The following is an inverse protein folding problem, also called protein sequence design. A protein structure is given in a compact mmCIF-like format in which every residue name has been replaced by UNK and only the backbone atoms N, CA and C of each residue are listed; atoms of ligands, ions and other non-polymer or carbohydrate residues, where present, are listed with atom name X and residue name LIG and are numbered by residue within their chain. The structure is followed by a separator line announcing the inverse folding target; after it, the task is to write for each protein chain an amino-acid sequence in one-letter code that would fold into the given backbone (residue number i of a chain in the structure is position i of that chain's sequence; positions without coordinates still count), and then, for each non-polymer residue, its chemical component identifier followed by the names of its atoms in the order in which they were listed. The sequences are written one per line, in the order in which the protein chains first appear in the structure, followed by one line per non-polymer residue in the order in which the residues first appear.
data_IF_586444151566
#
_entry.id   IF_586444151566
#
_cell.length_a   1.000
_cell.length_b   1.000
_cell.length_c   1.000
_cell.angle_alpha   90.00
_cell.angle_beta   90.00
_cell.angle_gamma   90.00
#
_symmetry.space_group_name_H-M   'P 1'
#
loop_
_entity.id
_entity.type
_entity.pdbx_description
1 polymer ?
#
# COMPACT_ATOMS: atom_id res chain seq x y z
N UNK A 1 42.33 32.83 -8.93
CA UNK A 1 41.63 32.25 -7.85
C UNK A 1 40.55 31.51 -7.81
N UNK A 2 40.57 29.69 -8.41
CA UNK A 2 39.92 29.42 -8.42
C UNK A 2 38.47 29.43 -6.91
N UNK A 3 37.28 29.36 -6.86
CA UNK A 3 36.27 29.12 -6.42
C UNK A 3 36.32 27.99 -6.10
N UNK A 4 36.34 27.20 -5.03
CA UNK A 4 35.69 26.05 -4.74
C UNK A 4 34.47 25.69 -3.82
N UNK A 5 33.27 25.45 -5.01
CA UNK A 5 31.86 25.41 -4.66
C UNK A 5 31.91 24.13 -3.56
N UNK A 6 32.36 24.12 -2.29
CA UNK A 6 32.31 22.38 -1.53
C UNK A 6 30.14 22.52 -1.66
N UNK A 7 30.02 21.58 -2.30
CA UNK A 7 28.87 20.52 -2.44
C UNK A 7 28.23 20.39 -0.69
N UNK A 8 27.74 20.80 -0.18
CA UNK A 8 27.42 20.27 1.02
C UNK A 8 26.63 19.14 0.83
N UNK A 9 27.73 17.77 1.63
CA UNK A 9 26.83 16.36 1.43
C UNK A 9 25.50 16.22 2.39
N UNK A 10 24.18 16.65 2.34
CA UNK A 10 23.19 16.09 2.78
C UNK A 10 23.42 15.09 4.21
N UNK A 11 23.45 15.32 5.25
CA UNK A 11 23.53 14.15 6.23
C UNK A 11 21.56 13.19 6.60
N UNK A 12 21.96 12.48 6.69
CA UNK A 12 20.76 11.84 7.05
C UNK A 12 19.41 12.58 7.81
N UNK A 13 20.09 13.49 8.36
CA UNK A 13 18.91 14.41 9.47
C UNK A 13 17.96 15.41 8.58
N UNK A 14 17.99 15.50 7.45
CA UNK A 14 17.37 16.36 6.49
C UNK A 14 16.74 15.86 5.55
N UNK A 15 16.36 14.31 5.23
CA UNK A 15 15.35 13.70 3.87
C UNK A 15 14.04 14.92 4.33
N UNK A 16 14.07 14.49 2.77
CA UNK A 16 12.33 15.00 2.57
C UNK A 16 11.01 14.12 2.93
N UNK A 17 10.09 14.46 2.95
CA UNK A 17 9.12 13.06 2.60
C UNK A 17 9.32 12.21 1.40
N UNK A 18 9.37 12.97 0.29
CA UNK A 18 9.82 12.37 -0.76
C UNK A 18 10.97 11.55 -0.90
N UNK A 19 11.76 11.80 -0.32
CA UNK A 19 13.52 11.11 -0.36
C UNK A 19 12.84 9.58 0.37
N UNK A 20 12.55 9.81 2.01
CA UNK A 20 11.71 9.07 2.53
C UNK A 20 11.29 8.04 1.58
N UNK A 21 10.32 8.21 1.33
CA UNK A 21 9.54 7.80 0.37
C UNK A 21 10.10 6.97 -1.20
N UNK A 22 10.80 7.62 -1.84
CA UNK A 22 11.61 7.02 -2.60
C UNK A 22 12.58 5.89 -2.18
N UNK A 23 13.10 5.97 -0.97
CA UNK A 23 14.29 5.58 -0.16
C UNK A 23 13.29 4.01 0.05
N UNK A 24 11.85 4.26 0.66
CA UNK A 24 10.82 3.43 0.89
C UNK A 24 10.73 2.36 0.12
N UNK A 25 10.58 2.42 -1.40
CA UNK A 25 9.87 2.46 -2.18
C UNK A 25 11.35 1.40 -3.09
N UNK A 26 12.29 2.10 -2.72
CA UNK A 26 13.47 1.09 -3.56
C UNK A 26 13.45 -0.01 -2.64
N UNK A 27 13.89 0.33 -1.45
CA UNK A 27 14.24 -1.05 -0.29
C UNK A 27 12.79 -2.08 -0.34
N UNK A 28 11.62 -1.49 -0.65
CA UNK A 28 10.66 -2.77 -0.85
C UNK A 28 10.65 -3.63 -2.48
N UNK A 29 11.65 -2.87 -3.29
CA UNK A 29 12.16 -3.88 -4.68
C UNK A 29 11.17 -2.84 -5.89
N UNK A 30 10.55 -1.92 -5.83
CA UNK A 30 9.83 -0.67 -6.18
C UNK A 30 9.96 -1.20 -7.91
N UNK A 31 11.56 -1.07 -8.33
CA UNK A 31 11.88 -1.37 -9.87
C UNK A 31 11.41 -3.03 -10.29
N UNK A 32 11.47 -3.75 -9.93
CA UNK A 32 10.80 -5.06 -10.09
C UNK A 32 9.51 -4.91 -9.92
N UNK A 33 8.24 -4.19 -8.67
CA UNK A 33 6.93 -4.21 -9.08
C UNK A 33 6.72 -3.63 -9.90
N UNK A 34 7.31 -2.45 -10.22
CA UNK A 34 7.52 -1.82 -11.68
C UNK A 34 7.34 -2.62 -13.08
N UNK A 35 8.27 -3.93 -12.90
CA UNK A 35 8.21 -4.81 -14.40
C UNK A 35 8.21 -6.38 -13.79
N UNK A 36 6.63 -6.67 -13.49
CA UNK A 36 6.58 -7.91 -13.33
C UNK A 36 5.25 -8.37 -12.61
N UNK A 37 5.02 -9.74 -13.22
CA UNK A 37 3.81 -10.20 -12.82
C UNK A 37 3.81 -10.65 -11.48
N UNK A 38 2.75 -10.31 -10.47
CA UNK A 38 2.85 -10.77 -9.26
C UNK A 38 1.47 -11.32 -8.70
N UNK A 39 1.68 -12.60 -8.34
CA UNK A 39 0.34 -13.58 -8.16
C UNK A 39 0.10 -13.61 -6.32
N UNK A 40 -0.37 -13.80 -6.02
CA UNK A 40 -0.52 -14.49 -4.53
C UNK A 40 -2.65 -14.42 -4.34
N UNK A 41 -2.58 -15.24 -3.01
CA UNK A 41 -3.89 -15.44 -2.49
C UNK A 41 -3.84 -14.56 -1.64
N UNK A 42 -4.94 -13.73 -1.07
CA UNK A 42 -5.72 -13.55 -0.22
C UNK A 42 -6.83 -13.60 0.53
N UNK A 43 -7.11 -13.85 1.59
CA UNK A 43 -8.30 -14.92 1.92
C UNK A 43 -9.02 -15.80 0.68
N UNK A 44 -10.16 -15.85 0.48
CA UNK A 44 -10.82 -16.76 -0.38
C UNK A 44 -10.22 -16.17 -1.95
N UNK A 45 -10.12 -15.55 -2.24
CA UNK A 45 -9.49 -15.08 -4.20
C UNK A 45 -8.40 -15.08 -4.00
N UNK A 46 -7.70 -15.31 -5.59
CA UNK A 46 -6.92 -15.15 -5.97
C UNK A 46 -6.52 -13.75 -6.73
N UNK A 47 -5.39 -13.53 -6.55
CA UNK A 47 -5.00 -11.70 -7.16
C UNK A 47 -3.73 -12.36 -8.18
N UNK A 48 -3.94 -11.11 -9.08
CA UNK A 48 -3.21 -11.26 -10.51
C UNK A 48 -2.16 -9.63 -10.94
N UNK A 49 -1.22 -9.14 -10.91
CA UNK A 49 -1.13 -7.90 -10.97
C UNK A 49 0.32 -8.20 -12.05
N UNK A 50 -0.07 -7.41 -13.74
CA UNK A 50 0.56 -7.48 -14.21
C UNK A 50 1.04 -5.82 -14.41
N UNK A 51 2.29 -6.05 -14.46
CA UNK A 51 3.43 -4.19 -14.50
C UNK A 51 4.35 -4.18 -15.65
N UNK A 52 4.12 -3.78 -16.48
CA UNK A 52 5.49 -3.16 -17.58
C UNK A 52 5.06 -1.90 -17.90
N UNK A 53 6.10 -1.31 -17.89
CA UNK A 53 6.23 0.42 -18.87
C UNK A 53 5.24 0.82 -18.29
N UNK A 54 4.53 1.25 -17.14
CA UNK A 54 3.73 2.10 -16.75
C UNK A 54 2.35 1.36 -17.01
N UNK A 55 1.93 0.53 -17.36
CA UNK A 55 1.02 0.10 -18.01
C UNK A 55 0.42 -1.19 -16.71
N UNK A 56 -0.45 -1.21 -16.38
CA UNK A 56 -1.06 -1.80 -15.25
C UNK A 56 -1.93 -3.08 -15.76
N UNK A 57 -2.47 -4.26 -15.25
CA UNK A 57 -3.93 -5.04 -15.35
C UNK A 57 -3.50 -5.59 -13.88
N UNK A 58 -4.86 -5.07 -12.90
CA UNK A 58 -5.08 -5.87 -11.88
C UNK A 58 -6.29 -6.96 -11.90
N UNK A 59 -6.05 -8.22 -11.09
CA UNK A 59 -7.25 -9.27 -11.11
C UNK A 59 -7.56 -9.75 -10.23
N UNK A 60 -8.59 -10.12 -10.47
CA UNK A 60 -9.21 -10.74 -8.68
C UNK A 60 -10.04 -12.26 -9.31
N UNK A 61 -9.64 -12.96 -8.83
CA UNK A 61 -10.38 -14.49 -9.17
C UNK A 61 -11.05 -15.72 -7.83
N UNK A 62 -12.35 -15.98 -8.15
CA UNK A 62 -12.92 -16.69 -7.09
C UNK A 62 -11.84 -18.12 -7.48
N UNK A 63 -11.10 -18.74 -8.31
CA UNK A 63 -10.28 -20.15 -8.20
C UNK A 63 -8.89 -19.35 -8.95
N UNK A 64 -8.20 -20.46 -8.86
CA UNK A 64 -6.49 -20.00 -8.97
C UNK A 64 -6.56 -20.22 -10.57
N UNK A 65 -7.36 -20.86 -11.42
CA UNK A 65 -7.33 -20.70 -12.95
C UNK A 65 -8.30 -19.81 -13.46
N UNK A 66 -8.67 -18.77 -13.00
CA UNK A 66 -10.08 -17.82 -13.16
C UNK A 66 -11.05 -18.24 -13.96
N UNK A 67 -11.55 -19.75 -14.14
CA UNK A 67 -12.75 -19.37 -14.70
C UNK A 67 -14.21 -18.98 -14.44
N UNK A 68 -14.04 -19.43 -13.04
CA UNK A 68 -15.81 -18.97 -12.85
C UNK A 68 -15.78 -17.65 -12.65
N UNK A 69 -15.42 -17.00 -12.02
CA UNK A 69 -15.16 -15.17 -11.95
C UNK A 69 -14.00 -14.81 -12.07
N UNK A 70 -13.57 -13.53 -12.51
CA UNK A 70 -12.56 -13.07 -12.76
C UNK A 70 -13.04 -11.29 -13.26
N UNK A 71 -12.23 -10.87 -12.33
CA UNK A 71 -12.81 -9.36 -11.60
C UNK A 71 -10.82 -8.93 -12.55
N UNK A 72 -11.29 -7.83 -13.98
CA UNK A 72 -9.89 -6.57 -14.22
C UNK A 72 -9.92 -5.47 -14.27
N UNK A 73 -9.22 -4.69 -13.47
CA UNK A 73 -9.17 -3.58 -13.33
C UNK A 73 -7.79 -3.02 -14.33
N UNK A 74 -7.83 -2.23 -15.42
CA UNK A 74 -6.86 -1.66 -15.89
C UNK A 74 -6.66 -0.20 -15.89
N UNK A 75 -5.50 -0.20 -15.85
CA UNK A 75 -4.36 1.30 -16.12
C UNK A 75 -5.49 3.00 -16.37
N UNK A 76 -6.40 2.64 -17.10
CA UNK A 76 -7.33 3.27 -18.10
C UNK A 76 -8.69 3.75 -16.80
N UNK A 77 -8.68 2.98 -15.24
CA UNK A 77 -9.44 3.14 -14.63
C UNK A 77 -11.15 1.71 -14.83
N UNK A 78 -10.90 1.14 -16.47
CA UNK A 78 -11.52 0.24 -16.85
C UNK A 78 -11.57 -0.49 -16.03
N UNK A 79 -13.18 -1.20 -15.69
CA UNK A 79 -13.18 -2.57 -15.23
C UNK A 79 -14.08 -3.56 -15.86
N UNK A 80 -14.00 -4.47 -15.77
CA UNK A 80 -14.89 -5.86 -16.12
C UNK A 80 -14.58 -6.83 -15.38
N UNK A 81 -16.09 -7.79 -15.32
CA UNK A 81 -16.31 -8.73 -14.87
C UNK A 81 -16.38 -9.35 -15.50
N UNK A 82 -16.23 -11.13 -15.77
CA UNK A 82 -16.21 -11.93 -16.00
C UNK A 82 -16.88 -13.45 -15.14
N UNK A 83 -17.93 -14.18 -16.12
CA UNK A 83 -18.29 -15.37 -15.19
C UNK A 83 -17.95 -16.48 -16.49
N UNK A 84 -17.54 -17.53 -16.02
CA UNK A 84 -17.60 -18.73 -16.89
C UNK A 84 -17.23 -18.12 -18.62
N UNK A 85 -15.54 -17.42 -18.31
CA UNK A 85 -15.50 -16.57 -19.80
C UNK A 85 -16.26 -15.88 -20.28
N UNK A 86 -17.83 -15.38 -19.64
CA UNK A 86 -18.56 -14.63 -20.43
C UNK A 86 -18.35 -13.02 -19.73
N UNK A 87 -18.08 -11.82 -20.35
CA UNK A 87 -18.35 -10.53 -19.57
C UNK A 87 -19.85 -10.62 -19.41
N UNK A 88 -20.01 -10.15 -18.38
CA UNK A 88 -20.88 -9.71 -17.15
C UNK A 88 -21.11 -7.92 -17.77
N UNK A 89 -22.11 -7.63 -18.44
CA UNK A 89 -22.81 -6.36 -18.10
C UNK A 89 -23.30 -5.50 -16.55
N UNK A 90 -22.43 -4.74 -16.07
CA UNK A 90 -22.28 -4.00 -14.71
C UNK A 90 -22.87 -2.89 -14.91
N UNK A 91 -23.79 -2.23 -14.11
CA UNK A 91 -24.20 -0.76 -13.55
C UNK A 91 -22.67 -0.04 -13.56
N UNK A 92 -22.45 1.58 -13.45
CA UNK A 92 -21.27 2.02 -13.46
C UNK A 92 -20.93 1.95 -12.02
N UNK A 93 -22.05 1.79 -11.01
CA UNK A 93 -22.10 2.14 -9.26
C UNK A 93 -21.30 0.63 -8.90
N UNK A 94 -21.61 -0.38 -9.48
CA UNK A 94 -21.23 -2.12 -9.27
C UNK A 94 -19.44 -1.80 -9.69
N UNK A 95 -18.91 -1.64 -10.88
CA UNK A 95 -17.44 -1.31 -11.95
C UNK A 95 -17.26 -0.69 -10.97
N UNK A 96 -17.57 0.98 -10.66
CA UNK A 96 -16.75 1.42 -9.26
C UNK A 96 -16.35 0.73 -8.45
N UNK A 97 -17.71 0.05 -7.41
CA UNK A 97 -17.39 -0.54 -6.37
C UNK A 97 -16.31 -2.09 -6.21
N UNK A 98 -16.26 -3.06 -7.52
CA UNK A 98 -15.39 -3.80 -7.75
C UNK A 98 -13.96 -3.35 -8.02
N UNK A 99 -14.21 -2.40 -8.59
CA UNK A 99 -13.09 -1.76 -9.02
C UNK A 99 -12.39 -1.14 -8.21
N UNK A 100 -12.77 -0.38 -6.79
CA UNK A 100 -11.95 0.02 -5.63
C UNK A 100 -11.85 -1.36 -4.72
N UNK A 101 -12.21 -2.03 -4.89
CA UNK A 101 -11.93 -3.25 -4.05
C UNK A 101 -11.17 -4.55 -4.20
N UNK A 102 -10.79 -4.12 -5.75
CA UNK A 102 -9.84 -4.83 -6.34
C UNK A 102 -8.45 -4.08 -6.29
N UNK A 103 -8.63 -3.11 -6.64
CA UNK A 103 -7.32 -2.05 -6.30
C UNK A 103 -7.21 -1.96 -4.98
N UNK A 104 -7.56 -2.01 -4.00
CA UNK A 104 -7.72 -1.96 -2.52
C UNK A 104 -6.30 -2.48 -2.23
N UNK A 105 -6.64 -3.91 -2.51
CA UNK A 105 -5.76 -5.28 -2.24
C UNK A 105 -4.22 -5.38 -2.80
N UNK A 106 -4.33 -4.88 -4.25
CA UNK A 106 -3.00 -4.51 -5.03
C UNK A 106 -2.38 -3.45 -4.62
N UNK A 107 -2.64 -2.81 -3.86
CA UNK A 107 -2.59 -1.43 -3.48
C UNK A 107 -1.84 -1.97 -1.90
N UNK A 108 -2.30 -2.36 -1.38
CA UNK A 108 -1.59 -2.77 0.14
C UNK A 108 -0.53 -3.89 0.41
N UNK A 109 -0.74 -4.61 -1.50
CA UNK A 109 -0.17 -5.77 -1.13
C UNK A 109 1.69 -6.01 -1.59
N UNK A 110 1.80 -4.57 -2.06
CA UNK A 110 2.93 -4.02 -2.48
C UNK A 110 3.50 -2.75 -1.96
N UNK A 111 2.75 -2.32 -0.78
CA UNK A 111 3.58 -1.07 -0.26
C UNK A 111 4.59 -1.29 0.06
N UNK A 112 5.39 0.05 -0.23
CA UNK A 112 5.06 1.49 -0.44
C UNK A 112 5.14 1.76 -1.83
N UNK A 113 4.40 0.65 -2.70
CA UNK A 113 4.92 1.39 -4.27
C UNK A 113 4.00 2.48 -4.42
N UNK A 114 2.76 1.92 -4.16
CA UNK A 114 2.21 3.18 -4.76
C UNK A 114 1.92 4.61 -4.31
N UNK A 115 2.85 4.78 -3.17
CA UNK A 115 2.55 5.95 -2.60
C UNK A 115 3.47 7.01 -3.78
N UNK A 116 3.99 6.61 -4.59
CA UNK A 116 4.27 7.75 -5.62
C UNK A 116 3.81 8.01 -6.74
N UNK A 117 2.65 7.61 -6.61
CA UNK A 117 1.32 7.68 -7.73
C UNK A 117 1.01 9.66 -7.67
N UNK A 118 0.73 9.90 -8.75
CA UNK A 118 -0.05 11.31 -9.08
C UNK A 118 -0.66 12.12 -8.12
N UNK A 119 -1.45 11.01 -7.87
CA UNK A 119 -2.78 12.11 -7.10
C UNK A 119 -2.06 11.54 -5.37
N UNK A 120 -1.10 11.27 -4.92
CA UNK A 120 -0.22 10.91 -3.48
C UNK A 120 0.15 12.31 -3.07
N UNK A 121 -0.34 13.05 -2.24
CA UNK A 121 0.29 13.85 -1.47
C UNK A 121 1.08 13.40 -0.08
N UNK A 122 2.25 13.94 -0.05
CA UNK A 122 3.17 13.42 1.54
C UNK A 122 3.13 14.62 2.12
N UNK A 123 3.79 14.57 3.75
CA UNK A 123 4.54 15.24 4.29
C UNK A 123 4.90 14.93 4.93
N UNK A 124 6.12 14.92 5.46
CA UNK A 124 6.81 14.59 6.76
C UNK A 124 6.61 15.54 8.15
N UNK A 125 5.74 14.93 9.17
CA UNK A 125 4.90 15.43 10.34
C UNK A 125 5.50 15.74 11.27
N UNK A 126 7.06 14.70 11.40
CA UNK A 126 7.49 13.81 12.47
C UNK A 126 8.29 13.29 12.61
N UNK A 127 9.07 12.48 13.48
CA UNK A 127 9.46 11.07 13.96
C UNK A 127 9.56 10.65 15.21
N UNK A 128 9.27 9.42 15.39
CA UNK A 128 9.06 9.43 16.76
C UNK A 128 9.66 7.81 17.00
N UNK A 129 9.43 6.94 18.02
CA UNK A 129 9.68 5.91 18.38
C UNK A 129 8.58 4.91 18.79
N UNK A 130 8.82 3.75 18.08
CA UNK A 130 7.48 2.42 18.41
C UNK A 130 8.69 1.51 18.91
N UNK A 131 8.61 0.67 19.88
CA UNK A 131 8.89 -0.30 20.64
C UNK A 131 10.92 0.11 20.65
N UNK A 132 11.00 1.05 21.07
CA UNK A 132 12.42 1.67 20.60
C UNK A 132 13.35 1.42 19.42
N UNK A 133 12.17 1.35 18.74
CA UNK A 133 12.61 1.60 17.35
C UNK A 133 12.56 2.90 16.42
N UNK A 134 13.50 4.01 15.72
CA UNK A 134 13.14 5.48 15.22
C UNK A 134 12.36 5.17 13.84
N UNK A 135 11.46 6.00 13.90
CA UNK A 135 10.48 5.99 12.34
C UNK A 135 10.40 7.53 12.10
N UNK A 136 10.48 7.86 11.10
CA UNK A 136 9.65 9.08 10.31
C UNK A 136 8.10 8.60 10.03
N UNK A 137 7.49 10.05 10.47
CA UNK A 137 6.14 9.72 10.25
C UNK A 137 5.45 10.70 8.91
N UNK A 138 5.14 9.80 8.20
CA UNK A 138 4.85 10.68 6.67
C UNK A 138 2.96 10.30 6.69
N UNK A 139 2.71 11.52 6.76
CA UNK A 139 1.26 12.04 6.21
C UNK A 139 1.04 11.65 5.26
N UNK A 140 0.08 10.70 4.51
CA UNK A 140 -0.44 10.61 3.34
C UNK A 140 -1.74 11.16 3.14
N UNK A 141 -2.15 11.95 1.75
CA UNK A 141 -3.74 12.39 1.70
C UNK A 141 -3.63 12.10 -0.04
N UNK A 142 -4.58 11.62 -0.20
CA UNK A 142 -4.98 11.82 -1.95
C UNK A 142 -6.05 12.90 -2.37
N UNK A 143 -5.45 13.31 -3.43
CA UNK A 143 -6.61 14.23 -4.57
C UNK A 143 -7.67 13.63 -4.36
N UNK A 144 -8.72 14.91 -4.80
CA UNK A 144 -9.94 14.38 -4.91
C UNK A 144 -10.06 13.74 -6.50
N UNK A 145 -9.28 14.60 -7.40
CA UNK A 145 -8.72 13.95 -8.33
C UNK A 145 -7.81 12.99 -8.73
N UNK A 146 -8.34 11.16 -9.18
CA UNK A 146 -7.45 10.27 -9.23
C UNK A 146 -7.18 9.71 -7.73
N UNK A 147 -7.98 10.14 -6.52
CA UNK A 147 -7.99 9.61 -5.02
C UNK A 147 -8.93 8.63 -5.01
N UNK A 148 -9.56 8.58 -5.60
CA UNK A 148 -11.09 7.57 -5.43
C UNK A 148 -11.98 7.92 -4.27
N UNK A 149 -12.25 7.36 -4.00
CA UNK A 149 -13.54 7.80 -2.46
C UNK A 149 -12.80 7.86 -1.15
N UNK A 150 -11.11 7.54 -1.21
CA UNK A 150 -10.53 7.55 0.09
C UNK A 150 -10.11 8.98 -0.32
N UNK A 151 -10.16 10.22 -0.48
CA UNK A 151 -9.78 11.27 -1.21
C UNK A 151 -9.69 11.81 0.71
N UNK A 152 -10.81 11.94 1.48
CA UNK A 152 -11.28 11.86 2.62
C UNK A 152 -10.36 11.69 3.71
N UNK A 153 -9.83 10.60 3.72
CA UNK A 153 -9.24 9.32 4.33
C UNK A 153 -7.99 10.42 4.45
N UNK A 154 -7.51 10.61 5.90
CA UNK A 154 -6.20 10.52 6.22
C UNK A 154 -5.23 9.05 6.88
N UNK A 155 -4.07 9.15 5.69
CA UNK A 155 -3.03 7.95 6.06
C UNK A 155 -1.66 8.54 7.06
N UNK A 156 -1.32 7.82 7.76
CA UNK A 156 0.18 7.80 8.31
C UNK A 156 1.04 6.72 7.96
N UNK A 157 2.29 6.46 8.38
CA UNK A 157 3.23 5.31 7.64
C UNK A 157 3.86 5.79 8.56
N UNK A 158 4.50 4.94 9.83
CA UNK A 158 5.65 5.04 10.02
C UNK A 158 6.64 4.31 9.43
N UNK A 159 7.82 4.54 8.38
CA UNK A 159 8.58 4.28 8.23
C UNK A 159 10.06 4.38 8.74
N UNK A 160 10.89 3.03 9.04
CA UNK A 160 11.88 3.02 10.12
C UNK A 160 13.16 3.46 9.34
N UNK A 161 13.90 4.41 10.16
CA UNK A 161 14.97 5.16 9.78
C UNK A 161 15.95 5.00 9.09
N UNK A 162 16.45 3.55 9.72
CA UNK A 162 17.76 3.04 9.00
C UNK A 162 17.23 1.90 8.04
N UNK A 163 16.21 1.40 7.94
CA UNK A 163 15.63 0.34 6.67
C UNK A 163 14.55 0.49 5.61
N UNK A 164 14.36 1.64 6.27
CA UNK A 164 12.88 2.11 5.14
C UNK A 164 12.14 1.06 5.26
N UNK A 165 11.83 0.26 6.32
CA UNK A 165 10.49 -0.36 5.92
C UNK A 165 9.69 0.19 6.37
N UNK A 166 8.38 -0.04 5.84
CA UNK A 166 6.53 0.03 6.24
C UNK A 166 6.20 -0.98 7.54
N UNK A 167 6.50 -0.14 8.49
CA UNK A 167 6.16 -1.22 9.57
C UNK A 167 5.04 -0.69 10.40
N UNK A 168 4.43 -0.21 10.66
CA UNK A 168 3.06 0.70 10.66
C UNK A 168 2.13 1.68 9.76
N UNK A 169 1.26 1.36 9.61
CA UNK A 169 -0.03 2.32 8.76
C UNK A 169 -0.89 2.78 9.66
N UNK A 170 -1.42 3.87 9.81
CA UNK A 170 -3.02 4.16 10.52
C UNK A 170 -3.45 4.70 9.12
N UNK A 171 -4.84 4.64 9.48
CA UNK A 171 -5.85 5.43 8.62
C UNK A 171 -7.22 5.32 9.51
N UNK A 172 -7.98 6.73 9.09
CA UNK A 172 -9.43 6.62 9.11
C UNK A 172 -9.92 6.59 7.58
N UNK A 173 -11.41 5.88 7.87
CA UNK A 173 -12.48 4.95 6.86
C UNK A 173 -13.04 6.26 7.06
N UNK A 174 -14.13 6.39 6.22
CA UNK A 174 -15.81 6.85 6.28
C UNK A 174 -16.44 6.15 5.85
N UNK A 175 -16.29 4.94 5.35
CA UNK A 175 -17.46 4.04 5.25
C UNK A 175 -18.35 3.55 6.34
N UNK A 176 -19.59 3.37 5.89
CA UNK A 176 -20.88 2.93 7.27
C UNK A 176 -20.91 3.86 8.86
N UNK A 177 -20.42 3.61 9.51
CA UNK A 177 -20.04 4.72 10.64
C UNK A 177 -18.74 4.96 10.88
N UNK A 178 -17.80 4.76 9.90
CA UNK A 178 -16.36 4.95 9.74
C UNK A 178 -15.79 4.49 10.60
N UNK A 179 -14.32 4.29 10.75
CA UNK A 179 -13.55 4.40 12.24
C UNK A 179 -11.66 4.34 11.64
N UNK A 180 -11.18 4.14 12.90
CA UNK A 180 -9.82 4.16 12.62
C UNK A 180 -9.33 2.85 12.66
N UNK A 181 -8.02 2.54 11.29
CA UNK A 181 -7.37 1.17 12.00
C UNK A 181 -5.71 1.54 12.22
N UNK A 182 -5.24 0.55 12.74
CA UNK A 182 -3.86 0.67 12.87
C UNK A 182 -3.11 -0.89 12.53
N UNK A 183 -2.28 -0.78 11.93
CA UNK A 183 -1.77 -1.67 10.95
C UNK A 183 0.16 -1.91 11.44
N UNK A 184 0.14 -3.07 12.12
CA UNK A 184 1.28 -3.61 12.53
C UNK A 184 2.20 -4.56 12.12
N UNK A 185 3.39 -4.64 11.00
CA UNK A 185 3.44 -5.77 10.49
C UNK A 185 3.99 -6.50 11.30
N UNK A 186 4.51 -8.14 11.06
CA UNK A 186 4.48 -9.05 12.05
C UNK A 186 4.85 -9.96 11.27
N UNK A 187 4.68 -10.40 9.43
CA UNK A 187 5.65 -11.32 9.11
C UNK A 187 6.39 -10.87 7.29
N UNK A 188 7.41 -10.10 7.76
CA UNK A 188 8.19 -9.66 6.56
C UNK A 188 9.05 -10.92 5.46
N UNK A 189 8.95 -10.59 4.69
CA UNK A 189 9.32 -11.95 3.08
C UNK A 189 10.02 -11.15 2.33
N UNK A 190 11.05 -11.58 2.05
CA UNK A 190 11.78 -11.42 0.59
C UNK A 190 11.49 -11.78 -0.43
N UNK A 191 10.82 -12.15 -1.55
CA UNK A 191 10.61 -12.87 -2.73
C UNK A 191 11.23 -12.12 -3.97
N UNK A 192 11.97 -12.67 -4.47
CA UNK A 192 12.43 -11.80 -6.20
C UNK A 192 12.47 -10.48 -5.93
N UNK A 193 13.28 -9.96 -4.66
CA UNK A 193 13.69 -8.95 -4.74
C UNK A 193 13.04 -7.75 -4.00
N UNK A 194 11.26 -8.59 -3.91
CA UNK A 194 10.54 -7.31 -3.53
C UNK A 194 10.09 -7.80 -2.08
N UNK A 195 9.99 -6.78 -1.13
CA UNK A 195 9.43 -7.00 0.16
C UNK A 195 8.21 -7.13 0.51
N UNK A 196 7.52 -8.20 0.75
CA UNK A 196 6.21 -8.48 1.07
C UNK A 196 5.44 -8.74 2.30
N UNK A 197 5.10 -8.41 3.37
CA UNK A 197 5.11 -8.25 4.85
C UNK A 197 3.29 -8.58 4.86
N UNK A 198 2.97 -9.15 5.79
CA UNK A 198 1.74 -9.43 6.51
C UNK A 198 1.66 -8.34 7.92
N UNK A 199 0.39 -8.37 8.00
CA UNK A 199 0.51 -7.30 9.16
C UNK A 199 -1.08 -7.64 10.13
N UNK A 200 -0.95 -7.28 10.95
CA UNK A 200 -2.14 -7.46 12.18
C UNK A 200 -3.10 -5.86 12.54
N UNK A 201 -4.53 -6.21 12.03
CA UNK A 201 -5.06 -5.06 11.90
C UNK A 201 -6.02 -5.07 13.02
N UNK A 202 -5.83 -3.71 13.78
CA UNK A 202 -6.15 -3.12 14.72
C UNK A 202 -7.33 -1.88 14.91
N UNK A 203 -8.16 -1.83 16.30
CA UNK A 203 -8.82 -0.86 16.07
C UNK A 203 -8.53 -0.06 17.54
N UNK A 204 -9.12 0.97 17.66
CA UNK A 204 -8.54 2.08 18.67
C UNK A 204 -10.10 1.68 19.35
N UNK A 205 -10.52 2.15 20.62
CA UNK A 205 -11.34 2.30 21.63
C UNK A 205 -12.55 3.42 20.96
N UNK A 206 -11.63 4.19 21.29
CA UNK A 206 -12.30 6.05 20.60
C UNK A 206 -12.05 5.55 19.06
N UNK A 207 -13.33 6.20 18.69
CA UNK A 207 -13.61 6.51 17.54
C UNK A 207 -12.91 8.00 16.87
N UNK A 208 -12.49 7.74 16.11
CA UNK A 208 -11.23 9.04 15.33
C UNK A 208 -10.44 9.73 16.56
N UNK A 209 -9.25 8.52 17.19
CA UNK A 209 -8.14 9.39 17.59
C UNK A 209 -7.14 9.84 16.40
N UNK A 210 -6.22 10.82 17.49
CA UNK A 210 -5.74 11.38 16.39
C UNK A 210 -4.66 10.16 16.04
N UNK A 211 -3.85 10.16 14.59
CA UNK A 211 -3.46 8.82 14.04
C UNK A 211 -2.02 9.30 14.61
N UNK A 212 -1.63 10.04 14.87
CA UNK A 212 -0.22 9.94 15.58
C UNK A 212 -0.40 9.41 16.98
N UNK A 213 -1.54 9.00 17.65
CA UNK A 213 -1.53 8.85 19.03
C UNK A 213 -1.29 6.98 19.32
N UNK A 214 -1.95 6.49 17.98
CA UNK A 214 -2.26 5.20 17.50
C UNK A 214 -0.92 4.37 17.62
N UNK A 215 0.29 4.91 17.98
CA UNK A 215 1.92 4.23 18.33
C UNK A 215 1.44 4.30 19.92
N UNK A 216 1.45 5.14 20.06
CA UNK A 216 1.51 5.11 21.96
C UNK A 216 0.44 4.14 22.25
N UNK A 217 -1.00 3.71 21.99
CA UNK A 217 -1.81 2.91 22.33
C UNK A 217 -1.52 1.82 21.99
N UNK A 218 -1.00 1.74 21.10
CA UNK A 218 -0.38 0.19 20.39
C UNK A 218 0.63 -0.43 21.53
N UNK A 219 1.48 0.51 21.94
CA UNK A 219 2.35 -0.17 22.82
C UNK A 219 1.46 -0.51 24.17
N UNK A 220 0.76 0.70 24.79
CA UNK A 220 0.45 -0.02 25.74
C UNK A 220 -1.32 -1.03 25.83
N UNK A 221 -0.89 -1.31 24.90
CA UNK A 221 -1.82 -2.44 24.56
C UNK A 221 -3.30 -2.00 24.44
N UNK A 222 -3.53 -0.86 24.32
CA UNK A 222 -4.94 -0.30 24.29
C UNK A 222 -5.58 0.05 22.67
N UNK A 223 -4.89 -1.25 21.82
CA UNK A 223 -5.69 -1.48 20.53
C UNK A 223 -5.78 -2.82 20.57
N UNK A 224 -7.55 -3.22 20.36
CA UNK A 224 -8.10 -4.28 19.67
C UNK A 224 -7.52 -4.71 18.73
N UNK A 225 -7.01 -6.02 18.42
CA UNK A 225 -7.38 -6.74 17.08
C UNK A 225 -8.35 -7.74 16.93
N UNK A 226 -8.28 -6.86 15.42
CA UNK A 226 -9.55 -7.08 14.72
C UNK A 226 -9.10 -8.39 13.84
N UNK A 227 -8.15 -8.65 13.21
CA UNK A 227 -8.21 -9.70 11.79
C UNK A 227 -6.39 -9.21 11.94
N UNK A 228 -6.02 -10.48 10.75
CA UNK A 228 -5.01 -10.65 10.01
C UNK A 228 -5.04 -10.40 8.72
N UNK A 229 -3.67 -9.68 8.20
CA UNK A 229 -4.03 -9.54 6.37
C UNK A 229 -2.75 -10.28 6.19
N UNK A 230 -2.88 -11.72 5.60
CA UNK A 230 -1.47 -12.34 5.40
C UNK A 230 -1.48 -12.57 3.49
N UNK A 231 -0.82 -12.38 3.43
CA UNK A 231 -0.61 -12.75 2.00
C UNK A 231 -0.14 -14.33 1.78
N UNK A 232 -0.32 -15.29 0.76
CA UNK A 232 -0.40 -16.80 0.93
C UNK A 232 0.18 -16.67 -0.56
N UNK A 233 0.93 -18.26 -0.66
CA UNK A 233 1.37 -18.19 -2.70
C UNK A 233 1.98 -17.54 -3.38
N UNK A 234 2.49 -16.52 -2.65
CA UNK A 234 3.25 -15.52 -3.27
C UNK A 234 4.02 -15.83 -4.85
N UNK A 235 3.86 -15.92 -5.76
CA UNK A 235 4.95 -15.66 -7.03
C UNK A 235 5.31 -14.55 -7.65
N UNK A 236 6.35 -14.68 -8.03
CA UNK A 236 6.68 -13.47 -8.60
C UNK A 236 7.39 -14.04 -10.02
N UNK A 237 7.27 -12.84 -10.90
CA UNK A 237 7.61 -13.64 -12.25
C UNK A 237 8.23 -12.12 -13.01
N UNK A 238 9.37 -11.68 -12.95
CA UNK A 238 10.10 -10.89 -13.62
C UNK A 238 9.73 -10.94 -14.82
N UNK A 239 9.59 -9.38 -15.41
CA UNK A 239 9.02 -9.21 -16.55
C UNK A 239 11.14 -9.05 -17.63
N UNK A 240 11.20 -9.67 -17.68
CA UNK A 240 12.64 -9.38 -18.27
C UNK A 240 12.61 -8.43 -19.52
N UNK A 241 11.73 -8.94 -20.25
CA UNK A 241 11.43 -8.19 -21.88
C UNK A 241 9.65 -8.46 -22.00
N UNK A 242 9.08 -8.01 -21.26
CA UNK A 242 8.02 -6.78 -21.33
C UNK A 242 8.49 -5.34 -21.43
#
# INVERSE_FOLDING_TARGET
MWSCDTAKTKTEKDLSAQEIVDKAIAKAGGAVIANAAIHFKFRDYYYKATRQNGVRTLERCTDAECQQQQDVLRSDGSFERFRESARLQLSDSLQQLYGNSVNSVHYFSVLPYGLNDPAVKKSLIGEHRVKEQPYYLIKVQFAEDGGGEDFQDQYLYWIHKTTFAVDYLAYNYQTNEGGTRFRAAYNPRRIEGIRFVDYKNYKPARQFPPLTSLDSLFENNKLELLSTIALEDIKVMPCPEC
#
